data_IF_918244183772
#
_entry.id   IF_918244183772
#
_cell.length_a   1.000
_cell.length_b   1.000
_cell.length_c   1.000
_cell.angle_alpha   90.00
_cell.angle_beta   90.00
_cell.angle_gamma   90.00
#
_symmetry.space_group_name_H-M   'P 1'
#
loop_
_entity.id
_entity.type
_entity.pdbx_description
1 polymer ?
#
# COMPACT_ATOMS: atom_id res chain seq x y z
N UNK A 1 22.90 51.25 4.88
CA UNK A 1 22.51 50.37 3.99
C UNK A 1 23.00 48.85 4.86
N UNK A 2 22.68 48.59 6.29
CA UNK A 2 23.47 47.84 6.89
C UNK A 2 22.32 46.68 7.92
N UNK A 3 21.32 46.99 7.45
CA UNK A 3 19.56 46.25 8.53
C UNK A 3 19.47 45.40 7.51
N UNK A 4 19.41 45.28 6.00
CA UNK A 4 18.58 44.53 5.32
C UNK A 4 18.92 43.13 5.18
N UNK A 5 19.94 42.98 5.07
CA UNK A 5 20.75 41.73 4.84
C UNK A 5 20.42 40.49 6.60
N UNK A 6 20.14 40.87 7.32
CA UNK A 6 20.06 40.00 8.65
C UNK A 6 18.85 39.65 8.83
N UNK A 7 17.58 39.91 8.04
CA UNK A 7 16.29 39.54 8.30
C UNK A 7 15.38 38.40 7.13
N UNK A 8 16.44 39.05 6.29
CA UNK A 8 16.79 37.46 5.38
C UNK A 8 16.78 35.96 5.52
N UNK A 9 18.19 35.91 6.62
CA UNK A 9 18.77 34.92 7.43
C UNK A 9 18.01 34.32 8.14
N UNK A 10 16.80 34.83 8.74
CA UNK A 10 16.36 34.04 9.48
C UNK A 10 15.10 33.77 9.34
N UNK A 11 14.53 33.99 7.94
CA UNK A 11 13.06 33.52 7.38
C UNK A 11 13.95 32.60 6.60
N UNK A 12 15.01 31.62 6.46
CA UNK A 12 15.00 30.46 5.84
C UNK A 12 15.57 29.30 6.66
N UNK A 13 16.01 29.62 8.06
CA UNK A 13 15.92 29.01 9.33
C UNK A 13 14.71 28.30 9.53
N UNK A 14 13.95 28.97 9.62
CA UNK A 14 12.56 28.79 10.23
C UNK A 14 11.69 27.99 9.14
N UNK A 15 11.46 28.11 7.76
CA UNK A 15 11.41 26.87 6.60
C UNK A 15 12.43 25.45 6.98
N UNK A 16 13.16 25.54 7.18
CA UNK A 16 13.99 23.73 7.25
C UNK A 16 13.33 23.17 8.60
N UNK A 17 12.93 23.84 9.68
CA UNK A 17 12.09 22.80 10.86
C UNK A 17 11.00 22.56 10.39
N UNK A 18 9.86 22.75 9.70
CA UNK A 18 8.43 22.85 9.10
C UNK A 18 8.84 21.54 8.09
N UNK A 19 9.69 21.70 7.42
CA UNK A 19 9.96 20.06 6.38
C UNK A 19 10.01 19.17 7.35
N UNK A 20 10.61 18.68 7.85
CA UNK A 20 11.20 17.80 9.03
C UNK A 20 9.89 16.84 9.04
N UNK A 21 8.94 17.42 9.48
CA UNK A 21 7.43 16.60 10.00
C UNK A 21 6.82 15.95 8.72
N UNK A 22 6.97 16.28 7.37
CA UNK A 22 6.37 15.56 6.19
C UNK A 22 6.76 14.27 5.76
N UNK A 23 7.67 13.60 6.23
CA UNK A 23 8.00 12.53 5.34
C UNK A 23 8.39 11.29 6.72
N UNK A 24 7.15 11.10 7.45
CA UNK A 24 7.09 9.94 8.79
C UNK A 24 6.59 8.75 7.87
N UNK A 25 7.40 7.55 8.53
CA UNK A 25 6.48 6.49 8.32
C UNK A 25 5.49 6.14 8.57
N UNK A 26 4.32 5.41 7.77
CA UNK A 26 2.70 5.21 8.11
C UNK A 26 2.26 4.31 7.66
N UNK A 27 1.44 3.57 8.68
CA UNK A 27 0.61 2.40 8.75
C UNK A 27 -0.43 2.61 8.52
N UNK A 28 -1.25 2.19 7.77
CA UNK A 28 -2.71 2.68 7.73
C UNK A 28 -3.72 1.20 7.99
N UNK A 29 -4.41 1.36 8.80
CA UNK A 29 -5.19 -0.13 8.91
C UNK A 29 -6.54 0.25 8.35
N UNK A 30 -7.21 -0.59 7.33
CA UNK A 30 -8.53 -0.65 7.30
C UNK A 30 -9.48 -1.71 6.80
N UNK A 31 -10.36 -1.63 7.70
CA UNK A 31 -11.40 -2.68 8.00
C UNK A 31 -12.52 -2.94 6.93
N UNK A 32 -12.69 -1.64 6.04
CA UNK A 32 -13.56 -1.65 5.28
C UNK A 32 -13.20 -0.22 4.06
N UNK A 33 -13.29 -0.16 3.00
CA UNK A 33 -13.87 1.41 2.10
C UNK A 33 -13.71 2.62 2.81
N UNK A 34 -14.65 2.54 4.16
CA UNK A 34 -14.83 3.88 4.68
C UNK A 34 -14.53 3.94 5.48
N UNK A 35 -13.82 2.82 6.58
CA UNK A 35 -13.38 2.67 7.79
C UNK A 35 -12.10 2.35 7.39
N UNK A 36 -11.21 3.10 7.97
CA UNK A 36 -9.48 3.27 8.10
C UNK A 36 -9.09 4.30 9.17
N UNK A 37 -7.96 3.78 9.17
CA UNK A 37 -6.92 4.52 10.68
C UNK A 37 -5.76 4.56 10.28
N UNK A 38 -5.05 5.73 10.34
CA UNK A 38 -3.74 5.93 10.14
C UNK A 38 -2.89 6.22 10.92
N UNK A 39 -1.42 5.84 11.46
CA UNK A 39 -0.64 5.29 12.63
C UNK A 39 1.10 5.75 11.98
N UNK A 40 1.86 6.20 12.79
CA UNK A 40 3.21 6.06 13.01
C UNK A 40 3.38 4.93 13.14
N UNK A 41 4.51 4.98 12.04
CA UNK A 41 5.40 3.31 12.24
C UNK A 41 6.28 3.72 13.21
N UNK A 42 6.74 2.69 14.21
CA UNK A 42 7.51 2.31 15.77
C UNK A 42 8.70 1.15 14.77
N UNK A 43 8.21 0.58 14.68
CA UNK A 43 9.72 -0.51 13.84
C UNK A 43 8.74 -1.26 12.91
N UNK A 44 9.91 -1.64 12.32
CA UNK A 44 9.35 -3.14 10.90
C UNK A 44 10.05 -4.12 11.21
N UNK A 45 9.54 -5.41 12.28
CA UNK A 45 10.58 -6.49 12.21
C UNK A 45 10.14 -7.73 11.33
N UNK A 46 10.96 -8.75 11.17
CA UNK A 46 10.39 -10.14 10.27
C UNK A 46 10.99 -10.69 11.98
N UNK A 47 10.02 -11.78 12.00
CA UNK A 47 9.73 -13.08 13.10
C UNK A 47 8.78 -14.18 12.71
N UNK A 48 9.19 -15.38 13.14
CA UNK A 48 8.82 -16.86 12.73
C UNK A 48 7.27 -16.70 13.72
N UNK A 49 6.01 -17.09 13.00
CA UNK A 49 5.02 -16.94 13.59
C UNK A 49 5.02 -18.43 14.09
N UNK A 50 4.27 -18.78 15.76
CA UNK A 50 3.78 -19.80 15.92
C UNK A 50 3.46 -20.74 15.07
N UNK A 51 2.87 -21.80 14.93
CA UNK A 51 1.74 -22.62 14.16
C UNK A 51 2.33 -22.95 12.92
N UNK A 52 3.88 -22.95 12.88
CA UNK A 52 4.11 -23.46 10.97
C UNK A 52 2.94 -22.08 10.23
N UNK A 53 2.73 -21.16 10.16
CA UNK A 53 2.76 -20.25 9.57
C UNK A 53 3.79 -19.39 9.12
N UNK A 54 5.03 -19.87 9.11
CA UNK A 54 6.24 -19.48 8.36
C UNK A 54 6.98 -17.93 9.25
N UNK A 55 7.65 -17.42 8.37
CA UNK A 55 8.26 -15.93 8.87
C UNK A 55 6.63 -15.16 8.66
N UNK A 56 6.87 -13.67 8.98
CA UNK A 56 6.15 -12.49 8.73
C UNK A 56 7.09 -11.32 8.94
N UNK A 57 6.32 -10.22 8.55
CA UNK A 57 6.73 -9.06 8.53
C UNK A 57 5.41 -8.61 9.48
N UNK A 58 6.50 -7.92 10.45
CA UNK A 58 5.41 -6.83 11.54
C UNK A 58 5.98 -5.71 11.87
N UNK A 59 4.60 -4.88 11.65
CA UNK A 59 5.10 -3.42 11.31
C UNK A 59 4.40 -2.77 12.53
N UNK A 60 4.86 -2.84 14.02
CA UNK A 60 4.74 -2.19 14.90
C UNK A 60 4.50 -0.95 14.50
N UNK A 61 3.28 -0.11 15.33
CA UNK A 61 3.21 1.53 15.28
C UNK A 61 3.52 1.76 16.55
N UNK A 62 4.05 3.01 16.93
CA UNK A 62 3.71 4.25 17.77
C UNK A 62 2.46 3.96 19.30
N UNK A 63 1.41 3.05 18.66
CA UNK A 63 0.62 2.59 19.88
C UNK A 63 0.48 0.86 19.65
N UNK A 64 -0.73 0.34 20.21
CA UNK A 64 -0.65 -0.70 20.64
C UNK A 64 -0.82 -1.66 19.15
N UNK A 65 -1.33 -1.15 18.16
CA UNK A 65 -1.97 -1.62 16.92
C UNK A 65 -0.19 -2.27 16.21
N UNK A 66 -0.75 -3.02 15.39
CA UNK A 66 0.47 -3.70 14.83
C UNK A 66 -0.56 -4.48 13.00
N UNK A 67 0.52 -4.59 12.27
CA UNK A 67 -0.28 -5.44 11.08
C UNK A 67 0.75 -6.86 10.76
N UNK A 68 0.09 -7.85 10.98
CA UNK A 68 1.25 -8.91 10.81
C UNK A 68 0.82 -9.73 9.28
N UNK A 69 1.91 -9.34 8.57
CA UNK A 69 1.86 -9.67 7.28
C UNK A 69 2.78 -11.35 7.03
N UNK A 70 1.63 -12.53 6.70
CA UNK A 70 2.37 -13.50 6.46
C UNK A 70 3.36 -13.65 5.10
N UNK A 71 4.50 -14.29 5.32
CA UNK A 71 5.38 -14.20 4.44
C UNK A 71 4.66 -15.35 3.43
N UNK A 72 4.20 -16.92 4.55
CA UNK A 72 3.86 -17.47 2.92
C UNK A 72 2.77 -17.53 2.65
N UNK A 73 1.88 -16.48 2.89
CA UNK A 73 0.47 -15.82 2.36
C UNK A 73 1.18 -15.21 1.22
N UNK A 74 2.36 -14.45 0.97
CA UNK A 74 2.87 -13.90 0.19
C UNK A 74 3.49 -14.91 -1.00
N UNK A 75 4.53 -15.66 -0.50
CA UNK A 75 4.39 -16.86 -1.20
C UNK A 75 3.71 -17.38 -2.04
N UNK A 76 2.41 -18.14 -1.32
CA UNK A 76 1.87 -18.93 -2.22
C UNK A 76 0.67 -18.29 -2.80
N UNK A 77 0.67 -16.69 -3.04
CA UNK A 77 -0.27 -16.24 -4.33
C UNK A 77 -0.20 -16.47 -5.22
N UNK A 78 -0.92 -17.07 -6.54
CA UNK A 78 -1.12 -17.72 -7.33
C UNK A 78 -0.62 -16.71 -8.16
N UNK A 79 0.30 -17.04 -9.21
CA UNK A 79 1.24 -16.46 -9.80
C UNK A 79 1.00 -16.72 -11.21
N UNK A 80 0.68 -15.62 -12.03
CA UNK A 80 0.60 -16.17 -13.79
C UNK A 80 1.76 -16.18 -13.96
N UNK A 81 1.38 -17.75 -15.04
CA UNK A 81 2.59 -18.03 -15.67
C UNK A 81 2.21 -18.05 -17.39
N UNK A 82 2.94 -16.68 -17.77
CA UNK A 82 3.16 -16.26 -19.08
C UNK A 82 4.67 -15.56 -19.61
N UNK A 83 4.88 -15.61 -20.56
CA UNK A 83 6.02 -14.95 -21.59
C UNK A 83 5.68 -14.00 -21.35
N UNK A 84 7.05 -13.16 -20.47
CA UNK A 84 6.62 -11.57 -20.11
C UNK A 84 6.94 -11.15 -18.80
N UNK A 85 6.33 -12.41 -18.04
CA UNK A 85 6.41 -12.34 -16.66
C UNK A 85 7.46 -12.25 -15.87
N UNK A 86 8.35 -10.64 -15.51
CA UNK A 86 9.35 -10.99 -14.50
C UNK A 86 8.82 -11.16 -13.65
N UNK A 87 9.25 -11.84 -12.49
CA UNK A 87 9.17 -12.67 -11.26
C UNK A 87 8.08 -13.84 -11.53
N UNK A 88 7.45 -14.32 -12.19
CA UNK A 88 6.67 -15.64 -12.21
C UNK A 88 7.29 -16.61 -11.47
N UNK A 89 8.06 -16.82 -12.22
CA UNK A 89 8.99 -18.06 -11.91
C UNK A 89 9.93 -18.30 -11.28
N UNK A 90 9.96 -16.60 -9.78
CA UNK A 90 11.17 -17.11 -9.16
C UNK A 90 11.22 -18.04 -8.34
N UNK A 91 11.70 -18.80 -7.34
CA UNK A 91 12.05 -19.64 -5.90
C UNK A 91 10.57 -18.60 -4.91
N UNK A 92 10.46 -19.61 -4.42
CA UNK A 92 9.57 -19.08 -2.82
C UNK A 92 10.33 -18.25 -2.28
N UNK A 93 11.50 -18.81 -1.79
CA UNK A 93 12.76 -18.09 -1.05
C UNK A 93 13.35 -16.72 -1.70
N UNK A 94 13.33 -16.57 -2.56
CA UNK A 94 13.88 -15.71 -3.90
C UNK A 94 12.40 -14.28 -3.53
N UNK A 95 11.18 -14.84 -3.88
CA UNK A 95 10.22 -13.71 -3.15
C UNK A 95 9.85 -13.18 -2.03
N UNK A 96 10.01 -14.58 -1.13
CA UNK A 96 10.63 -14.07 0.34
C UNK A 96 11.17 -12.95 1.05
N UNK A 97 12.55 -13.40 -0.29
CA UNK A 97 13.75 -12.45 0.03
C UNK A 97 13.70 -11.30 -0.49
N UNK A 98 12.53 -11.06 -1.50
CA UNK A 98 12.47 -9.68 -2.38
C UNK A 98 11.74 -8.99 -1.42
N UNK A 99 10.16 -9.31 -0.68
CA UNK A 99 9.57 -8.60 0.20
C UNK A 99 10.14 -8.50 1.38
N UNK A 100 11.14 -9.46 2.28
CA UNK A 100 11.44 -8.79 3.11
C UNK A 100 12.23 -7.89 3.03
N UNK A 101 13.31 -7.98 2.08
CA UNK A 101 14.10 -6.55 2.26
C UNK A 101 13.33 -5.52 1.66
N UNK A 102 11.77 -5.36 1.08
CA UNK A 102 11.11 -3.84 0.61
C UNK A 102 10.98 -3.34 2.12
N UNK A 103 10.97 -4.38 2.99
CA UNK A 103 9.79 -4.14 4.37
C UNK A 103 10.52 -3.19 4.95
N UNK A 104 11.92 -4.10 5.31
CA UNK A 104 13.00 -3.97 5.79
C UNK A 104 13.47 -3.06 5.83
N UNK A 105 14.48 -2.70 4.34
CA UNK A 105 15.12 -1.66 4.03
C UNK A 105 14.22 -0.01 3.43
N UNK A 106 12.97 -0.39 3.88
CA UNK A 106 12.08 1.00 3.75
C UNK A 106 11.94 2.06 4.53
N UNK A 107 12.67 3.07 3.73
CA UNK A 107 12.67 4.97 3.79
C UNK A 107 11.54 5.29 3.78
N UNK A 108 11.17 5.58 5.05
CA UNK A 108 9.46 6.65 5.09
C UNK A 108 8.90 6.01 4.60
N UNK A 109 8.33 4.65 4.43
CA UNK A 109 7.17 4.01 3.74
C UNK A 109 5.88 4.37 4.31
N UNK A 110 4.95 3.90 3.12
CA UNK A 110 3.71 4.72 3.32
C UNK A 110 2.66 2.98 3.32
N UNK A 111 2.70 2.33 4.39
CA UNK A 111 2.05 0.76 4.37
C UNK A 111 0.25 1.32 4.83
N UNK A 112 0.17 -0.16 3.74
CA UNK A 112 -1.96 -0.34 4.00
C UNK A 112 -1.73 -1.44 4.44
N UNK A 113 -2.68 -1.78 5.48
CA UNK A 113 -3.41 -3.17 5.68
C UNK A 113 -4.85 -3.06 5.51
N UNK A 114 -5.09 -4.32 4.70
CA UNK A 114 -6.58 -4.38 4.88
C UNK A 114 -6.55 -5.59 5.90
N UNK A 115 -7.32 -5.41 6.93
CA UNK A 115 -8.01 -6.23 8.41
C UNK A 115 -9.45 -6.89 7.89
N UNK A 116 -9.39 -7.75 7.50
CA UNK A 116 -10.82 -8.99 7.92
C UNK A 116 -10.78 -9.50 9.00
N UNK A 117 -11.48 -9.70 9.96
CA UNK A 117 -11.59 -10.90 10.93
C UNK A 117 -10.61 -10.43 11.98
N UNK A 118 -9.84 -9.88 11.98
CA UNK A 118 -8.40 -10.03 12.41
C UNK A 118 -7.31 -10.86 11.93
N UNK A 119 -7.59 -10.70 10.81
CA UNK A 119 -6.66 -10.94 9.66
C UNK A 119 -6.24 -10.72 8.49
N UNK A 120 -5.09 -9.94 8.12
CA UNK A 120 -4.90 -9.73 7.17
C UNK A 120 -5.22 -10.15 5.79
N UNK A 121 -5.87 -9.64 4.80
CA UNK A 121 -6.48 -9.74 3.14
C UNK A 121 -5.15 -9.49 2.42
N UNK A 122 -5.00 -7.95 2.60
CA UNK A 122 -4.03 -7.27 1.58
C UNK A 122 -3.55 -6.14 2.13
N UNK A 123 -2.25 -6.24 1.70
CA UNK A 123 -1.22 -5.24 1.85
C UNK A 123 -0.92 -4.23 0.39
N UNK A 124 -0.41 -2.90 0.52
CA UNK A 124 0.30 -1.96 0.31
C UNK A 124 1.22 -1.65 0.43
N UNK A 125 2.64 -1.28 -0.58
CA UNK A 125 3.64 -0.85 0.53
C UNK A 125 4.28 0.28 -1.16
N UNK A 126 4.34 2.26 -0.65
CA UNK A 126 4.92 2.83 -1.02
C UNK A 126 5.77 3.30 -0.46
N UNK A 127 7.35 3.17 -0.57
CA UNK A 127 8.22 4.06 -0.28
C UNK A 127 9.64 4.07 -0.98
N UNK A 128 10.59 4.49 -0.86
CA UNK A 128 12.29 4.32 -0.95
C UNK A 128 12.52 3.27 0.03
N UNK A 129 13.42 1.79 -0.89
CA UNK A 129 13.89 0.90 -0.53
C UNK A 129 15.31 0.21 -0.95
N UNK A 130 15.81 -0.90 -0.71
CA UNK A 130 16.87 -1.53 -1.22
C UNK A 130 16.84 -2.79 -1.30
N UNK A 131 16.86 -3.21 -2.84
CA UNK A 131 16.82 -4.99 -2.75
C UNK A 131 17.92 -4.87 -3.26
N UNK A 132 18.26 -6.47 -2.72
CA UNK A 132 19.87 -6.50 -3.48
C UNK A 132 20.82 -5.67 -3.51
N UNK A 133 21.07 -4.71 -2.71
CA UNK A 133 21.71 -3.50 -2.29
C UNK A 133 21.37 -2.58 -3.27
N UNK A 134 20.69 -2.15 -4.01
CA UNK A 134 20.24 -1.52 -5.20
C UNK A 134 18.92 -1.23 -4.39
N UNK A 135 19.24 1.32 -4.55
CA UNK A 135 18.16 1.76 -4.39
C UNK A 135 17.07 1.72 -5.22
N UNK A 136 15.62 1.62 -5.15
CA UNK A 136 14.61 1.43 -5.79
C UNK A 136 13.68 2.48 -4.94
N UNK A 137 12.23 3.04 -5.80
CA UNK A 137 11.21 3.36 -5.30
C UNK A 137 10.20 2.02 -5.54
N UNK A 138 9.46 1.77 -5.01
CA UNK A 138 8.33 0.97 -4.96
C UNK A 138 7.40 1.43 -4.36
N UNK A 139 6.29 0.79 -5.33
CA UNK A 139 4.69 0.92 -4.91
C UNK A 139 4.06 -0.58 -5.26
N UNK A 140 4.24 -1.09 -4.61
CA UNK A 140 3.34 -2.74 -4.33
C UNK A 140 2.20 -3.13 -3.40
N UNK A 141 1.82 -3.83 -4.05
CA UNK A 141 0.84 -4.65 -3.20
C UNK A 141 0.10 -6.07 -3.77
N UNK A 142 -0.04 -6.63 -2.71
CA UNK A 142 -0.95 -8.10 -2.37
C UNK A 142 -2.25 -7.92 -2.03
N UNK A 143 -2.86 -8.68 -2.49
CA UNK A 143 -4.04 -9.32 -2.40
C UNK A 143 -3.78 -11.00 -2.16
N UNK A 144 -3.82 -11.34 -0.70
CA UNK A 144 -3.87 -12.95 -0.82
C UNK A 144 -4.70 -13.88 -0.86
N UNK A 145 -6.13 -13.64 -0.75
CA UNK A 145 -7.26 -14.44 -1.39
C UNK A 145 -7.60 -13.76 -2.45
N UNK A 146 -7.23 -13.97 -3.41
CA UNK A 146 -7.20 -13.51 -4.96
C UNK A 146 -8.47 -13.95 -5.14
N UNK A 147 -10.04 -13.65 -5.36
CA UNK A 147 -11.19 -13.94 -5.85
C UNK A 147 -10.51 -14.72 -6.92
N UNK A 148 -10.95 -16.01 -7.09
CA UNK A 148 -10.71 -17.04 -8.36
C UNK A 148 -11.21 -16.06 -9.39
N UNK A 149 -10.11 -15.99 -10.77
CA UNK A 149 -10.35 -15.36 -11.77
C UNK A 149 -10.76 -16.77 -11.98
N UNK A 150 -12.48 -16.81 -12.46
CA UNK A 150 -12.97 -18.00 -13.38
C UNK A 150 -12.59 -17.65 -14.35
N UNK A 151 -11.85 -18.52 -15.45
CA UNK A 151 -11.54 -18.37 -16.63
C UNK A 151 -12.95 -18.16 -17.96
N UNK A 152 -13.94 -17.57 -16.93
CA UNK A 152 -15.26 -17.37 -18.06
C UNK A 152 -15.35 -15.78 -18.10
N UNK A 153 -15.75 -15.28 -19.59
CA UNK A 153 -16.05 -14.12 -19.55
C UNK A 153 -17.04 -13.50 -18.56
N UNK A 154 -15.97 -12.56 -18.43
CA UNK A 154 -16.93 -11.31 -17.51
C UNK A 154 -18.07 -11.06 -17.78
N UNK A 155 -19.75 -11.81 -17.07
CA UNK A 155 -20.59 -11.21 -17.17
C UNK A 155 -20.78 -9.88 -16.32
N UNK A 156 -21.42 -9.12 -16.84
CA UNK A 156 -21.40 -7.90 -15.68
C UNK A 156 -23.30 -8.50 -15.54
N UNK A 157 -23.38 -8.31 -13.60
CA UNK A 157 -24.30 -8.25 -13.27
C UNK A 157 -25.14 -7.20 -13.64
N UNK A 158 -26.00 -7.03 -14.89
CA UNK A 158 -26.56 -6.11 -15.55
C UNK A 158 -27.73 -5.97 -14.38
N UNK A 159 -27.66 -4.91 -13.41
CA UNK A 159 -28.46 -4.54 -12.69
C UNK A 159 -29.39 -3.53 -13.51
N UNK A 160 -30.66 -3.91 -13.84
CA UNK A 160 -32.00 -2.92 -14.73
C UNK A 160 -31.18 -1.26 -13.21
N UNK A 161 -31.16 -0.49 -14.67
CA UNK A 161 -30.96 0.87 -13.89
C UNK A 161 -32.31 1.48 -13.35
N UNK A 162 -32.10 1.89 -12.08
CA UNK A 162 -33.09 2.58 -11.60
C UNK A 162 -33.54 3.75 -11.84
N UNK A 163 -34.87 3.91 -11.33
CA UNK A 163 -34.77 5.37 -11.83
C UNK A 163 -34.57 6.44 -11.39
N UNK A 164 -33.55 6.51 -10.13
CA UNK A 164 -33.00 7.23 -9.87
C UNK A 164 -30.81 7.38 -10.83
N UNK A 165 -30.99 6.02 -11.32
CA UNK A 165 -29.96 6.02 -12.19
C UNK A 165 -30.40 6.49 -13.54
N UNK A 166 -31.05 6.80 -14.10
CA UNK A 166 -31.58 7.04 -15.30
C UNK A 166 -31.91 8.26 -15.31
N UNK A 167 -32.27 8.80 -14.19
CA UNK A 167 -32.18 10.78 -13.88
C UNK A 167 -30.91 10.85 -13.76
N UNK A 168 -30.10 10.04 -13.39
CA UNK A 168 -28.42 10.61 -13.53
C UNK A 168 -27.63 10.89 -14.91
N UNK A 169 -28.23 9.76 -15.25
CA UNK A 169 -28.01 9.37 -17.03
C UNK A 169 -28.49 10.53 -17.72
N UNK A 170 -29.93 10.97 -17.48
CA UNK A 170 -30.44 12.22 -18.10
C UNK A 170 -29.81 13.47 -18.42
N UNK A 171 -29.60 13.69 -16.87
CA UNK A 171 -28.50 15.33 -16.07
C UNK A 171 -26.92 14.91 -16.95
N UNK A 172 -26.63 13.73 -16.79
CA UNK A 172 -25.38 13.82 -17.83
C UNK A 172 -25.36 13.96 -19.06
N UNK A 173 -26.47 13.36 -19.74
CA UNK A 173 -26.93 13.90 -20.96
C UNK A 173 -26.97 15.37 -21.28
N UNK A 174 -27.89 16.22 -20.59
CA UNK A 174 -27.56 17.34 -20.71
C UNK A 174 -26.51 18.20 -20.40
N UNK A 175 -25.78 18.09 -19.39
CA UNK A 175 -24.31 18.36 -19.20
C UNK A 175 -23.01 18.54 -20.30
N UNK A 176 -23.33 16.89 -20.93
CA UNK A 176 -22.52 16.94 -22.04
C UNK A 176 -23.07 17.44 -23.14
N UNK A 177 -24.34 17.90 -23.24
CA UNK A 177 -25.01 18.19 -24.49
C UNK A 177 -24.41 20.13 -24.22
N UNK A 178 -24.23 20.71 -23.58
CA UNK A 178 -24.14 22.20 -23.17
C UNK A 178 -22.29 22.10 -23.00
N UNK A 179 -21.50 21.04 -22.89
CA UNK A 179 -20.35 21.19 -22.47
C UNK A 179 -19.57 21.06 -24.07
N UNK A 180 -20.31 20.76 -25.20
CA UNK A 180 -19.60 20.77 -26.38
C UNK A 180 -20.98 21.42 -27.04
#
# INVERSE_FOLDING_TARGET
>A
MKRISLTFLCFSIIAITFANDFMESTLTLRTSLSKHKTYKIAKITKEVLPNDEGNAIIIHTKGDEKCVIPLQKVVDVPRPKYQGCTHCNEKNEEIENYYSEIFLNGQTPEISCDISEGKVMAFSFIGRTSVKGKPMLVNQGLVFDNAVYEDKAFKPVVKEPTAIDRFFDDAAKVLLKYAY
#
